data_IF_689642908635
#
_entry.id   IF_689642908635
#
_cell.length_a   1.000
_cell.length_b   1.000
_cell.length_c   1.000
_cell.angle_alpha   90.00
_cell.angle_beta   90.00
_cell.angle_gamma   90.00
#
_symmetry.space_group_name_H-M   'P 1'
#
loop_
_entity.id
_entity.type
_entity.pdbx_description
1 polymer ?
#
# COMPACT_ATOMS: atom_id res chain seq x y z
N UNK A 1 7.87 3.31 12.41
CA UNK A 1 7.95 2.48 11.00
C UNK A 1 6.95 1.62 10.83
N UNK A 2 6.94 0.73 12.12
CA UNK A 2 6.33 -0.67 12.07
C UNK A 2 4.70 -0.98 12.39
N UNK A 3 4.75 0.50 13.14
CA UNK A 3 2.88 0.69 13.36
C UNK A 3 2.17 1.30 12.08
N UNK A 4 3.01 2.09 11.04
CA UNK A 4 2.43 2.63 9.92
C UNK A 4 2.04 1.91 9.17
N UNK A 5 3.22 0.66 9.12
CA UNK A 5 3.41 -0.32 8.13
C UNK A 5 1.92 -1.28 8.63
N UNK A 6 1.88 -1.77 10.21
CA UNK A 6 0.96 -2.58 10.07
C UNK A 6 -0.51 -1.91 9.96
N UNK A 7 -0.80 -0.47 9.85
CA UNK A 7 -2.10 -0.19 9.23
C UNK A 7 -2.52 -0.41 7.61
N UNK A 8 -1.57 -0.32 6.85
CA UNK A 8 -1.10 -0.70 5.56
C UNK A 8 -1.69 -2.22 5.44
N UNK A 9 -0.79 -2.95 6.04
CA UNK A 9 -0.96 -4.44 5.87
C UNK A 9 -1.83 -5.62 6.75
N UNK A 10 -3.23 -4.73 6.51
CA UNK A 10 -4.51 -5.43 6.64
C UNK A 10 -4.76 -7.36 6.20
N UNK A 11 -3.57 -7.64 6.09
CA UNK A 11 -4.08 -9.36 5.85
C UNK A 11 -2.85 -9.82 6.66
N UNK A 12 -1.90 -9.21 7.03
CA UNK A 12 -0.68 -9.52 8.50
C UNK A 12 0.52 -10.46 7.71
N UNK A 13 0.77 -10.11 6.50
CA UNK A 13 1.33 -10.84 5.82
C UNK A 13 2.82 -10.76 5.53
N UNK A 14 2.90 -9.34 6.77
CA UNK A 14 3.78 -8.98 6.57
C UNK A 14 4.42 -8.02 5.17
N UNK A 15 3.90 -7.93 3.85
CA UNK A 15 3.92 -7.00 3.12
C UNK A 15 2.60 -6.42 2.66
N UNK A 16 2.74 -5.66 2.15
CA UNK A 16 1.51 -4.35 1.56
C UNK A 16 1.44 -5.08 -0.06
N UNK A 17 0.36 -5.21 0.06
CA UNK A 17 -0.45 -5.46 -1.28
C UNK A 17 -1.05 -4.24 -2.23
N UNK A 18 -1.06 -4.00 -3.33
CA UNK A 18 -1.80 -2.93 -4.35
C UNK A 18 -3.14 -2.80 -3.94
N UNK A 19 -3.82 -4.13 -3.18
CA UNK A 19 -4.73 -3.85 -2.91
C UNK A 19 -5.06 -3.29 -1.44
N UNK A 20 -4.00 -3.17 -0.17
CA UNK A 20 -4.17 -2.88 0.88
C UNK A 20 -3.49 -1.20 0.62
N UNK A 21 -2.54 -0.55 -0.05
CA UNK A 21 -2.83 0.06 -0.51
C UNK A 21 -3.42 1.11 -1.50
N UNK A 22 -4.03 0.36 -1.65
CA UNK A 22 -5.74 1.02 -2.48
C UNK A 22 -6.69 1.36 -1.80
N UNK A 23 -6.61 0.23 -0.59
CA UNK A 23 -7.95 0.75 -0.01
C UNK A 23 -7.52 1.75 1.30
N UNK A 24 -6.52 2.00 1.29
CA UNK A 24 -6.02 3.05 2.48
C UNK A 24 -5.95 4.42 1.59
N UNK A 25 -5.68 4.44 0.78
CA UNK A 25 -5.84 5.55 -0.45
C UNK A 25 -7.11 5.86 -0.52
N UNK A 26 -8.04 5.17 -0.66
CA UNK A 26 -9.51 5.16 -0.77
C UNK A 26 -10.14 5.76 0.59
N UNK A 27 -9.65 5.27 1.84
CA UNK A 27 -9.83 5.49 2.75
C UNK A 27 -9.89 6.94 3.19
N UNK A 28 -8.92 7.68 2.91
CA UNK A 28 -8.43 8.90 2.89
C UNK A 28 -9.37 10.03 2.19
N UNK A 29 -10.03 9.40 0.93
CA UNK A 29 -10.87 10.53 -0.11
C UNK A 29 -10.37 10.59 -1.56
N UNK A 30 -8.80 9.83 -1.25
CA UNK A 30 -7.99 9.60 -2.58
C UNK A 30 -8.54 8.80 -3.30
N UNK A 31 -8.42 9.43 -4.64
CA UNK A 31 -8.91 8.30 -5.82
C UNK A 31 -7.59 8.03 -6.43
N UNK A 32 -6.98 7.11 -6.88
CA UNK A 32 -5.67 6.33 -7.63
C UNK A 32 -6.25 5.27 -8.47
N UNK A 33 -5.08 5.33 -9.48
CA UNK A 33 -5.35 4.58 -10.79
C UNK A 33 -4.74 3.12 -10.24
N UNK A 34 -5.03 2.02 -10.85
CA UNK A 34 -4.16 0.96 -11.02
C UNK A 34 -2.70 1.07 -10.82
N UNK A 35 -2.17 1.89 -12.20
CA UNK A 35 -0.70 2.32 -12.37
C UNK A 35 0.15 3.24 -11.41
N UNK A 36 -0.41 3.85 -10.76
CA UNK A 36 -0.38 5.44 -9.91
C UNK A 36 0.22 4.00 -8.32
N UNK A 37 -1.05 2.83 -8.31
CA UNK A 37 -0.77 2.11 -6.91
C UNK A 37 0.68 1.13 -7.01
N UNK A 38 0.73 0.68 -8.38
CA UNK A 38 2.40 -0.47 -8.82
C UNK A 38 3.05 0.91 -8.82
N UNK A 39 3.00 2.27 -9.34
CA UNK A 39 4.16 2.98 -9.21
C UNK A 39 4.36 3.18 -7.96
N UNK A 40 3.70 3.45 -7.28
CA UNK A 40 3.69 3.57 -5.14
C UNK A 40 4.66 2.27 -4.45
N UNK A 41 4.46 1.55 -4.80
CA UNK A 41 4.72 -0.14 -4.59
C UNK A 41 6.30 0.01 -5.27
N UNK A 42 6.37 -0.28 -6.37
CA UNK A 42 7.76 0.28 -6.91
C UNK A 42 8.42 0.71 -6.27
N UNK A 43 8.11 2.09 -6.08
CA UNK A 43 9.12 2.76 -5.59
C UNK A 43 9.88 2.93 -3.98
N UNK A 44 8.85 1.87 -3.47
CA UNK A 44 9.23 1.95 -1.74
C UNK A 44 9.25 0.13 -1.64
N UNK A 45 9.52 -0.71 -2.46
CA UNK A 45 9.84 -2.11 -2.97
C UNK A 45 11.47 -2.02 -3.16
N UNK A 46 12.16 -2.30 -1.88
CA UNK A 46 13.50 -2.15 -2.46
C UNK A 46 14.04 -3.36 -2.12
N UNK A 47 13.25 -4.68 -1.92
CA UNK A 47 13.59 -6.29 -2.32
C UNK A 47 13.37 -6.39 -3.19
N UNK A 48 12.13 -6.27 -3.81
CA UNK A 48 11.65 -7.12 -5.52
C UNK A 48 11.30 -8.35 -5.39
#
# INVERSE_FOLDING_TARGET
LKEAFALFDRLGGGVISIQDLAFVIRSIGYQTTPSELESMIREVDRDG
#
